data_IF_577892361733
#
_entry.id   IF_577892361733
#
_cell.length_a   1.000
_cell.length_b   1.000
_cell.length_c   1.000
_cell.angle_alpha   90.00
_cell.angle_beta   90.00
_cell.angle_gamma   90.00
#
_symmetry.space_group_name_H-M   'P 1'
#
loop_
_entity.id
_entity.type
_entity.pdbx_description
1 polymer ?
#
# COMPACT_ATOMS: atom_id res chain seq x y z
N UNK A 1 -14.79 -49.65 36.80
CA UNK A 1 -13.76 -50.12 35.90
C UNK A 1 -13.35 -48.92 35.34
N UNK A 2 -13.22 -47.45 36.04
CA UNK A 2 -11.83 -46.73 36.93
C UNK A 2 -10.76 -47.18 36.09
N UNK A 3 -10.10 -46.21 35.02
CA UNK A 3 -8.56 -45.55 35.58
C UNK A 3 -9.13 -43.82 35.41
N UNK A 4 -8.21 -43.49 35.92
CA UNK A 4 -7.95 -41.89 36.73
C UNK A 4 -6.66 -41.84 36.30
N UNK A 5 -6.38 -40.47 35.50
CA UNK A 5 -4.96 -40.15 35.63
C UNK A 5 -5.19 -38.94 34.62
N UNK A 6 -5.40 -37.93 35.33
CA UNK A 6 -4.45 -36.97 36.68
C UNK A 6 -3.06 -36.50 35.93
N UNK A 7 -3.09 -35.70 34.53
CA UNK A 7 -1.73 -34.64 34.59
C UNK A 7 -2.24 -33.00 34.93
N UNK A 8 -2.13 -33.06 36.55
CA UNK A 8 -1.68 -31.16 36.81
C UNK A 8 -0.31 -31.07 36.27
N UNK A 9 0.20 -30.34 35.55
CA UNK A 9 1.82 -29.79 35.41
C UNK A 9 1.13 -28.32 35.69
N UNK A 10 1.81 -28.03 37.18
CA UNK A 10 2.27 -26.76 37.70
C UNK A 10 2.76 -25.84 36.61
N UNK A 11 2.54 -24.40 36.86
CA UNK A 11 2.94 -23.30 36.36
C UNK A 11 4.91 -23.22 36.27
N UNK A 12 5.37 -22.86 35.43
CA UNK A 12 6.45 -21.87 35.14
C UNK A 12 6.17 -20.13 35.07
N UNK A 13 5.77 -19.73 36.10
CA UNK A 13 6.06 -18.23 36.05
C UNK A 13 7.74 -17.88 36.03
N UNK A 14 8.58 -17.80 35.21
CA UNK A 14 9.60 -17.14 34.75
C UNK A 14 9.69 -16.35 34.09
N UNK A 15 10.09 -14.50 35.14
CA UNK A 15 10.53 -13.21 34.47
C UNK A 15 11.54 -13.63 33.95
N UNK A 16 11.33 -12.09 32.98
CA UNK A 16 12.26 -11.43 32.15
C UNK A 16 13.36 -11.73 31.48
N UNK A 17 13.31 -10.96 30.45
CA UNK A 17 14.61 -10.05 30.29
C UNK A 17 14.51 -9.67 28.76
N UNK A 18 14.41 -8.23 29.24
CA UNK A 18 15.08 -6.78 28.00
C UNK A 18 15.70 -7.44 27.07
N UNK A 19 15.90 -7.67 26.02
CA UNK A 19 17.14 -7.42 24.91
C UNK A 19 16.39 -5.76 24.44
N UNK A 20 17.30 -5.16 25.40
CA UNK A 20 18.46 -3.82 24.79
C UNK A 20 19.07 -4.22 23.92
N UNK A 21 19.10 -3.70 22.29
CA UNK A 21 20.29 -3.57 21.41
C UNK A 21 20.37 -2.52 20.75
N UNK A 22 21.24 -1.95 21.89
CA UNK A 22 21.99 -0.47 21.57
C UNK A 22 22.80 -0.70 20.55
N UNK A 23 22.71 0.57 19.19
CA UNK A 23 23.27 0.70 18.39
C UNK A 23 24.15 2.32 18.68
N UNK A 24 25.04 2.83 19.40
CA UNK A 24 25.53 4.42 19.49
C UNK A 24 26.25 4.47 18.36
N UNK A 25 25.78 5.62 17.98
CA UNK A 25 27.17 6.86 17.14
C UNK A 25 26.58 8.32 16.96
N UNK A 26 27.67 8.94 18.05
CA UNK A 26 27.71 10.42 18.26
C UNK A 26 28.41 11.53 17.40
N UNK A 27 27.23 12.53 16.82
CA UNK A 27 28.26 13.44 16.57
C UNK A 27 28.19 14.95 17.32
N UNK A 28 29.14 15.41 18.14
CA UNK A 28 29.11 16.66 19.00
C UNK A 28 28.95 17.64 17.81
N UNK A 29 28.14 18.96 18.12
CA UNK A 29 28.73 20.41 17.77
C UNK A 29 27.91 21.47 18.51
N UNK A 30 28.36 21.91 19.44
CA UNK A 30 28.16 22.82 20.28
C UNK A 30 27.35 24.19 20.10
N UNK A 31 26.79 24.80 20.96
CA UNK A 31 26.58 26.18 21.29
C UNK A 31 25.44 26.16 22.69
N UNK A 32 26.18 27.30 23.31
CA UNK A 32 25.72 27.64 24.86
C UNK A 32 25.32 28.83 24.83
N UNK A 33 23.88 28.68 24.94
CA UNK A 33 23.49 29.91 25.94
C UNK A 33 22.29 29.62 26.68
N UNK A 34 21.91 30.14 27.61
CA UNK A 34 21.33 29.87 29.28
C UNK A 34 20.40 31.14 29.12
N UNK A 35 19.68 30.74 29.96
CA UNK A 35 18.34 31.49 29.83
C UNK A 35 16.90 30.98 30.19
N UNK A 36 16.04 30.50 31.58
CA UNK A 36 15.07 29.91 31.89
C UNK A 36 13.89 30.82 31.39
N UNK A 37 12.78 30.13 31.89
CA UNK A 37 11.31 29.71 31.43
C UNK A 37 10.12 30.64 30.92
N UNK A 38 9.15 30.41 29.91
CA UNK A 38 8.47 30.99 29.89
C UNK A 38 6.95 29.58 29.17
N UNK A 39 6.45 29.14 30.39
CA UNK A 39 5.15 29.25 29.75
C UNK A 39 4.30 29.16 28.24
N UNK A 40 3.99 27.85 28.29
CA UNK A 40 3.10 27.18 27.11
C UNK A 40 1.75 28.24 27.24
N UNK A 41 1.43 28.78 26.23
CA UNK A 41 -0.26 29.07 25.60
C UNK A 41 -0.22 27.70 24.86
N UNK A 42 -1.35 26.66 25.59
CA UNK A 42 -1.88 26.28 24.48
C UNK A 42 -3.03 27.27 23.88
N UNK A 43 -3.49 26.73 22.52
CA UNK A 43 -4.44 26.75 22.09
C UNK A 43 -4.22 27.67 20.86
N UNK A 44 -4.15 27.51 19.47
CA UNK A 44 -4.88 27.85 18.29
C UNK A 44 -4.59 26.49 17.63
N UNK A 45 -5.33 25.34 17.18
CA UNK A 45 -5.40 24.53 15.68
C UNK A 45 -5.60 25.82 14.97
N UNK A 46 -5.01 26.06 14.44
CA UNK A 46 -5.31 26.82 12.72
C UNK A 46 -5.20 25.58 12.03
N UNK A 47 -6.65 25.69 11.45
CA UNK A 47 -7.14 24.47 11.11
C UNK A 47 -6.58 24.62 9.37
N UNK A 48 -5.26 23.36 9.27
CA UNK A 48 -4.94 23.43 7.94
C UNK A 48 -6.27 22.39 7.02
N UNK A 49 -6.88 23.62 6.06
CA UNK A 49 -6.94 23.30 5.16
C UNK A 49 -6.13 22.87 4.31
N UNK A 50 -5.44 21.46 4.29
CA UNK A 50 -4.55 21.02 3.68
C UNK A 50 -5.13 21.41 2.19
N UNK A 51 -4.84 22.12 1.36
CA UNK A 51 -5.12 21.77 0.16
C UNK A 51 -4.40 20.24 -0.33
N UNK A 52 -4.77 19.48 -0.74
CA UNK A 52 -3.67 18.15 -0.84
C UNK A 52 -2.50 18.59 -1.70
N UNK A 53 -1.39 18.74 -1.47
CA UNK A 53 -0.09 18.88 -2.55
C UNK A 53 -0.43 17.37 -3.10
N UNK A 54 -1.27 17.04 -3.64
CA UNK A 54 -0.97 15.61 -4.43
C UNK A 54 0.55 15.48 -4.85
N UNK A 55 1.31 14.34 -4.82
CA UNK A 55 2.07 13.82 -4.48
C UNK A 55 2.62 14.17 -6.51
N UNK A 56 3.26 15.19 -6.63
CA UNK A 56 3.76 15.14 -8.34
C UNK A 56 4.84 14.29 -8.47
N UNK A 57 4.24 13.94 -10.03
CA UNK A 57 4.93 12.51 -10.14
C UNK A 57 5.18 12.90 -11.83
N UNK A 58 6.72 12.54 -12.57
CA UNK A 58 6.92 12.52 -13.64
C UNK A 58 7.26 11.55 -14.67
N UNK A 59 7.45 11.27 -15.70
CA UNK A 59 7.28 10.74 -16.52
C UNK A 59 8.41 9.38 -15.83
N UNK A 60 9.92 9.78 -15.77
CA UNK A 60 10.68 8.77 -14.70
C UNK A 60 9.44 8.24 -13.80
N UNK A 61 8.84 8.48 -13.37
CA UNK A 61 8.08 7.63 -11.96
C UNK A 61 7.17 6.77 -13.04
N UNK A 62 6.12 7.31 -13.62
CA UNK A 62 5.62 6.36 -14.29
C UNK A 62 6.00 4.87 -15.44
N UNK A 63 7.16 5.25 -15.86
CA UNK A 63 8.28 4.19 -16.34
C UNK A 63 8.54 3.75 -14.88
N UNK A 64 9.00 3.80 -14.08
CA UNK A 64 9.54 3.54 -12.82
C UNK A 64 7.97 2.38 -12.14
N UNK A 65 6.91 3.24 -12.45
CA UNK A 65 5.82 2.44 -11.85
C UNK A 65 5.54 1.42 -12.79
N UNK A 66 5.23 1.36 -13.96
CA UNK A 66 5.32 0.23 -15.19
C UNK A 66 6.00 -0.96 -15.17
N UNK A 67 7.12 -0.69 -14.42
CA UNK A 67 8.44 -1.59 -13.89
C UNK A 67 8.25 -2.53 -13.04
N UNK A 68 7.55 -1.69 -11.78
CA UNK A 68 7.14 -2.05 -10.53
C UNK A 68 5.80 -3.64 -10.66
N UNK A 69 4.80 -2.83 -11.37
CA UNK A 69 3.64 -3.39 -11.68
C UNK A 69 3.46 -4.84 -12.70
N UNK A 70 4.48 -4.88 -13.17
CA UNK A 70 5.21 -5.98 -14.60
C UNK A 70 5.97 -6.50 -13.04
N UNK A 71 6.30 -6.51 -12.44
CA UNK A 71 7.58 -7.31 -11.28
C UNK A 71 6.56 -8.05 -10.01
N UNK A 72 5.34 -7.38 -9.75
CA UNK A 72 4.52 -7.41 -8.74
C UNK A 72 3.37 -8.59 -9.63
N UNK A 73 3.22 -8.43 -11.10
CA UNK A 73 2.42 -9.65 -11.34
C UNK A 73 2.77 -10.60 -11.66
N UNK A 74 4.30 -10.63 -11.79
CA UNK A 74 5.28 -12.07 -11.76
C UNK A 74 5.14 -12.82 -10.43
N UNK A 75 5.26 -12.16 -9.65
CA UNK A 75 5.00 -12.36 -7.99
C UNK A 75 3.77 -13.29 -7.90
N UNK A 76 2.76 -12.85 -8.13
CA UNK A 76 1.28 -12.95 -7.96
C UNK A 76 1.07 -13.53 -8.66
N UNK A 77 1.32 -14.34 -10.15
CA UNK A 77 1.34 -15.43 -11.10
C UNK A 77 2.21 -16.31 -10.34
N UNK A 78 3.57 -16.76 -9.56
CA UNK A 78 4.79 -17.46 -9.17
C UNK A 78 3.53 -17.94 -7.70
N UNK A 79 3.17 -16.95 -6.97
CA UNK A 79 2.33 -17.15 -5.89
C UNK A 79 1.10 -18.25 -6.20
N UNK A 80 0.21 -17.84 -7.37
CA UNK A 80 -1.20 -18.62 -7.38
C UNK A 80 -0.93 -19.93 -8.14
N UNK A 81 0.48 -20.38 -8.86
CA UNK A 81 1.05 -21.26 -8.85
C UNK A 81 1.29 -22.03 -8.39
N UNK A 82 2.31 -21.85 -7.44
CA UNK A 82 2.53 -22.56 -6.41
C UNK A 82 1.33 -23.13 -5.23
N UNK A 83 0.48 -21.91 -4.89
CA UNK A 83 -0.81 -22.31 -4.62
C UNK A 83 -1.58 -23.64 -4.94
N UNK A 84 -2.13 -23.18 -6.46
CA UNK A 84 -2.63 -24.69 -7.38
C UNK A 84 -1.92 -25.76 -7.52
N UNK A 85 -1.02 -25.83 -6.66
CA UNK A 85 0.37 -26.85 -7.09
C UNK A 85 0.42 -27.73 -5.49
N UNK A 86 0.18 -27.06 -4.47
CA UNK A 86 0.78 -27.31 -3.00
C UNK A 86 -0.43 -28.42 -2.70
N UNK A 87 0.34 -29.66 -2.27
CA UNK A 87 0.08 -30.33 -1.40
C UNK A 87 -0.23 -30.73 -0.13
N UNK A 88 0.00 -29.60 0.60
CA UNK A 88 -0.97 -29.47 2.12
C UNK A 88 -1.69 -28.31 2.17
N UNK A 89 -2.48 -27.78 2.93
CA UNK A 89 -3.44 -26.81 3.28
C UNK A 89 -2.39 -25.63 3.97
N UNK A 90 -1.21 -26.05 4.65
CA UNK A 90 -0.10 -25.06 4.84
C UNK A 90 0.48 -24.10 3.78
N UNK A 91 1.25 -25.34 2.72
CA UNK A 91 2.06 -24.80 1.66
C UNK A 91 0.84 -23.37 0.85
N UNK A 92 -0.21 -23.86 0.85
CA UNK A 92 -1.10 -23.27 0.14
C UNK A 92 -1.25 -22.07 0.33
N UNK A 93 -1.45 -22.37 1.92
CA UNK A 93 -1.42 -20.66 3.08
C UNK A 93 -0.59 -20.04 2.57
N UNK A 94 0.48 -20.10 2.46
CA UNK A 94 1.50 -19.14 2.72
C UNK A 94 1.99 -18.79 1.06
N UNK A 95 1.58 -19.44 -0.33
CA UNK A 95 1.59 -19.83 -1.32
C UNK A 95 0.73 -18.30 -1.59
N UNK A 96 -0.89 -18.18 -0.90
CA UNK A 96 -1.76 -17.37 -0.91
C UNK A 96 -1.16 -16.11 -0.48
N UNK A 97 -0.47 -15.86 0.67
CA UNK A 97 -0.29 -15.05 1.38
C UNK A 97 1.42 -14.26 0.48
N UNK A 98 1.83 -15.07 -0.34
CA UNK A 98 3.07 -14.20 -1.23
C UNK A 98 2.12 -14.07 -2.00
N UNK A 99 0.80 -13.66 -2.56
CA UNK A 99 0.11 -13.28 -3.60
C UNK A 99 -0.30 -11.76 -3.02
N UNK A 100 -0.16 -11.73 -1.29
CA UNK A 100 -0.73 -10.04 -1.19
C UNK A 100 0.19 -8.79 -1.51
N UNK A 101 0.31 -7.75 -1.61
CA UNK A 101 0.37 -6.06 -1.99
C UNK A 101 1.53 -6.11 -0.57
N UNK A 102 1.44 -6.62 0.19
CA UNK A 102 2.37 -6.77 1.56
C UNK A 102 3.81 -7.49 1.40
N UNK A 103 3.45 -8.36 0.45
CA UNK A 103 4.53 -9.49 -0.52
C UNK A 103 5.04 -8.83 -1.89
N UNK A 104 4.34 -8.46 -2.60
CA UNK A 104 4.48 -7.70 -4.23
C UNK A 104 5.07 -6.55 -4.09
N UNK A 105 4.21 -5.66 -3.18
CA UNK A 105 4.71 -4.37 -3.47
C UNK A 105 6.52 -4.18 -3.08
N UNK A 106 7.54 -4.88 -2.29
CA UNK A 106 8.49 -4.59 -2.20
C UNK A 106 9.45 -5.18 -3.50
N UNK A 107 9.03 -5.96 -4.20
CA UNK A 107 9.52 -6.65 -5.06
C UNK A 107 9.20 -5.62 -6.56
N UNK A 108 8.24 -5.22 -6.62
CA UNK A 108 7.48 -4.44 -7.51
C UNK A 108 8.89 -2.49 -7.09
N UNK A 109 8.98 -2.48 -5.79
CA UNK A 109 10.06 -1.24 -5.76
C UNK A 109 11.31 -1.54 -5.87
N UNK A 110 11.68 -2.44 -5.56
CA UNK A 110 13.14 -3.32 -6.04
C UNK A 110 13.48 -3.10 -7.66
N UNK A 111 12.33 -3.55 -8.45
CA UNK A 111 12.53 -3.60 -10.40
C UNK A 111 12.54 -2.03 -10.57
N UNK A 112 11.70 -1.09 -9.92
CA UNK A 112 11.40 0.18 -10.32
C UNK A 112 12.93 0.63 -9.98
N UNK A 113 13.77 0.06 -9.03
CA UNK A 113 15.01 0.65 -8.26
C UNK A 113 14.74 1.88 -7.47
N UNK A 114 13.20 1.51 -6.75
CA UNK A 114 12.89 2.37 -5.54
C UNK A 114 12.81 2.21 -4.42
N UNK A 115 12.48 2.58 -2.90
CA UNK A 115 12.04 2.15 -2.10
C UNK A 115 10.67 1.99 -1.93
N UNK A 116 10.12 1.03 -1.28
CA UNK A 116 9.07 0.61 -0.75
C UNK A 116 8.04 1.90 -0.99
N UNK A 117 8.02 2.85 -0.04
CA UNK A 117 7.92 4.20 0.38
C UNK A 117 7.30 5.15 -1.14
N UNK A 118 7.96 4.78 -1.77
CA UNK A 118 8.31 6.11 -2.85
C UNK A 118 7.53 5.40 -4.27
N UNK A 119 8.03 3.92 -4.36
CA UNK A 119 7.23 3.30 -4.92
C UNK A 119 5.43 3.98 -4.94
N UNK A 120 5.40 2.91 -3.70
CA UNK A 120 3.39 3.12 -3.34
C UNK A 120 2.84 4.28 -3.34
N UNK A 121 3.51 5.54 -2.57
CA UNK A 121 2.84 6.72 -3.46
C UNK A 121 2.21 6.93 -4.56
N UNK A 122 3.09 6.93 -5.67
CA UNK A 122 2.88 7.15 -6.93
C UNK A 122 1.85 5.95 -7.61
N UNK A 123 1.88 4.65 -7.14
CA UNK A 123 1.34 3.50 -7.36
C UNK A 123 -0.34 3.99 -6.55
N UNK A 124 -0.70 4.26 -5.75
CA UNK A 124 -1.69 4.17 -4.74
C UNK A 124 -2.71 5.00 -5.90
N UNK A 125 -2.16 6.35 -5.57
CA UNK A 125 -2.42 7.45 -6.30
C UNK A 125 -2.92 6.92 -7.62
N UNK A 126 -2.06 6.24 -8.41
CA UNK A 126 -2.50 5.85 -9.68
C UNK A 126 -3.60 5.06 -10.26
N UNK A 127 -3.81 4.08 -8.84
CA UNK A 127 -4.85 3.27 -8.93
C UNK A 127 -5.99 3.68 -8.35
N UNK A 128 -6.55 4.79 -7.49
CA UNK A 128 -7.62 5.25 -7.26
C UNK A 128 -7.90 5.72 -8.56
N UNK A 129 -7.25 6.67 -9.41
CA UNK A 129 -7.50 7.37 -11.04
C UNK A 129 -8.05 6.03 -11.41
N UNK A 130 -7.16 4.99 -11.98
CA UNK A 130 -7.54 4.14 -13.15
C UNK A 130 -9.30 3.53 -12.52
N UNK A 131 -8.90 2.93 -11.13
CA UNK A 131 -10.74 2.67 -10.22
C UNK A 131 -11.10 3.58 -10.87
N UNK A 132 -11.17 4.86 -10.63
CA UNK A 132 -12.11 5.78 -10.63
C UNK A 132 -12.79 5.70 -12.27
N UNK A 133 -11.96 5.51 -13.34
CA UNK A 133 -12.13 5.61 -14.29
C UNK A 133 -12.70 4.22 -14.83
N UNK A 134 -12.57 2.79 -14.19
CA UNK A 134 -13.23 2.09 -14.54
C UNK A 134 -14.44 2.42 -13.89
N UNK A 135 -14.85 2.43 -12.73
CA UNK A 135 -16.07 2.64 -12.01
C UNK A 135 -17.12 3.70 -13.24
N UNK A 136 -16.53 4.69 -13.52
CA UNK A 136 -17.40 5.38 -14.56
C UNK A 136 -17.02 5.18 -16.07
N UNK A 137 -17.12 3.61 -16.32
CA UNK A 137 -16.70 3.08 -17.86
C UNK A 137 -16.13 3.81 -18.03
N UNK A 138 -14.97 4.70 -18.65
CA UNK A 138 -14.31 5.26 -18.95
C UNK A 138 -12.92 4.57 -19.59
N UNK A 139 -13.02 3.63 -19.00
CA UNK A 139 -11.73 2.09 -19.72
C UNK A 139 -12.27 1.12 -19.35
N UNK A 140 -12.50 0.30 -20.20
CA UNK A 140 -12.47 -1.18 -20.55
C UNK A 140 -11.74 -2.14 -19.14
N UNK A 141 -12.43 -2.11 -17.85
CA UNK A 141 -11.73 -2.38 -16.78
C UNK A 141 -12.83 -3.65 -16.11
N UNK A 142 -11.72 -4.04 -15.32
CA UNK A 142 -12.74 -5.47 -14.44
C UNK A 142 -13.82 -5.33 -13.52
N UNK A 143 -13.20 -3.78 -12.94
CA UNK A 143 -14.36 -3.64 -11.41
C UNK A 143 -16.01 -3.02 -12.08
N UNK A 144 -16.91 -3.66 -11.49
CA UNK A 144 -18.53 -2.81 -11.23
C UNK A 144 -18.56 -2.49 -9.99
N UNK A 145 -19.41 -1.56 -9.79
CA UNK A 145 -20.02 -0.89 -9.08
C UNK A 145 -21.50 -0.81 -9.20
N UNK A 146 -22.65 -1.21 -8.49
CA UNK A 146 -23.60 -1.08 -8.44
C UNK A 146 -24.32 0.31 -7.61
N UNK A 147 -24.33 1.18 -8.39
CA UNK A 147 -24.46 2.79 -8.29
C UNK A 147 -25.58 3.09 -7.19
N UNK A 148 -26.70 2.17 -7.23
CA UNK A 148 -28.30 2.67 -6.64
C UNK A 148 -27.82 2.02 -5.21
N UNK A 149 -27.29 1.26 -4.98
CA UNK A 149 -26.61 0.67 -3.37
C UNK A 149 -25.64 1.69 -2.63
N UNK A 150 -24.35 2.10 -3.85
CA UNK A 150 -23.27 2.98 -3.04
C UNK A 150 -23.79 4.29 -2.24
N UNK A 151 -23.15 4.55 -1.26
CA UNK A 151 -23.02 5.80 -0.13
C UNK A 151 -23.12 7.16 -1.34
N UNK A 152 -23.51 8.18 -0.58
CA UNK A 152 -23.83 9.52 -1.36
C UNK A 152 -22.53 9.84 -1.80
N UNK A 153 -20.92 9.41 -0.88
CA UNK A 153 -19.85 10.07 -0.73
C UNK A 153 -19.11 9.30 -2.13
N UNK A 154 -19.63 7.92 -2.59
CA UNK A 154 -19.09 7.36 -3.13
C UNK A 154 -19.74 7.84 -4.77
N UNK A 155 -20.92 8.03 -4.45
CA UNK A 155 -21.97 8.37 -6.05
C UNK A 155 -20.97 10.04 -6.21
N UNK A 156 -20.59 10.96 -5.25
CA UNK A 156 -20.11 11.95 -5.58
C UNK A 156 -18.70 11.82 -6.26
N UNK A 157 -18.11 11.27 -5.63
CA UNK A 157 -16.52 10.90 -6.20
C UNK A 157 -16.65 10.63 -7.54
N UNK A 158 -17.48 9.91 -8.25
CA UNK A 158 -17.73 8.58 -9.03
C UNK A 158 -18.14 10.06 -10.07
N UNK A 159 -19.15 10.65 -9.67
CA UNK A 159 -19.47 11.92 -10.57
C UNK A 159 -18.43 13.03 -11.49
N UNK A 160 -17.37 13.06 -10.74
CA UNK A 160 -16.07 14.07 -10.91
C UNK A 160 -15.41 13.65 -11.90
N UNK A 161 -14.60 14.82 -11.99
CA UNK A 161 -12.79 14.24 -12.96
C UNK A 161 -12.26 13.32 -12.36
N UNK A 162 -11.88 12.25 -12.84
CA UNK A 162 -11.11 10.93 -11.85
C UNK A 162 -9.45 12.16 -11.72
N UNK A 163 -9.33 12.81 -11.84
CA UNK A 163 -8.09 14.01 -12.21
C UNK A 163 -8.15 14.96 -11.28
N UNK A 164 -9.39 15.23 -10.76
CA UNK A 164 -9.22 16.43 -10.20
C UNK A 164 -8.77 16.62 -8.68
N UNK A 165 -8.72 15.74 -8.33
CA UNK A 165 -7.61 15.60 -6.95
C UNK A 165 -5.90 15.44 -7.47
N UNK A 166 -5.95 15.44 -8.60
CA UNK A 166 -4.18 15.62 -8.99
C UNK A 166 -3.62 17.04 -8.69
N UNK A 167 -2.60 17.37 -9.34
CA UNK A 167 -1.76 18.86 -9.25
C UNK A 167 -1.56 18.51 -11.27
N UNK A 168 -1.69 19.62 -11.84
CA UNK A 168 -1.87 19.56 -13.55
C UNK A 168 -0.77 18.76 -13.82
N UNK A 169 0.12 19.12 -13.25
CA UNK A 169 1.16 18.54 -14.13
C UNK A 169 1.46 17.18 -13.99
N UNK A 170 0.70 16.55 -12.92
CA UNK A 170 0.98 15.14 -12.58
C UNK A 170 -0.26 14.50 -13.45
N UNK A 171 -1.57 14.92 -13.44
CA UNK A 171 -2.64 15.04 -14.00
C UNK A 171 -2.35 15.07 -15.84
N UNK A 172 -1.50 15.63 -16.36
CA UNK A 172 -0.90 15.58 -17.66
C UNK A 172 0.00 14.67 -17.88
N UNK A 173 1.17 14.25 -16.96
CA UNK A 173 1.70 12.91 -17.27
C UNK A 173 1.35 11.75 -16.83
N UNK A 174 0.00 11.27 -16.23
CA UNK A 174 -0.45 10.32 -16.22
C UNK A 174 -1.50 10.13 -17.65
N UNK A 175 -1.84 11.09 -18.34
CA UNK A 175 -2.83 10.92 -19.59
C UNK A 175 -1.89 10.63 -20.32
N UNK A 176 -0.90 10.93 -20.62
CA UNK A 176 0.26 10.65 -21.43
C UNK A 176 0.76 9.23 -21.61
N UNK A 177 0.57 8.83 -20.74
CA UNK A 177 1.12 7.65 -20.22
C UNK A 177 -0.33 6.65 -19.76
N UNK A 178 -1.43 6.65 -20.07
CA UNK A 178 -2.29 5.88 -20.02
C UNK A 178 -2.21 4.58 -20.73
N UNK A 179 -2.00 4.71 -22.13
CA UNK A 179 -1.53 3.77 -22.62
C UNK A 179 -0.67 2.71 -22.90
N UNK A 180 0.52 3.05 -21.69
CA UNK A 180 1.20 2.10 -21.26
C UNK A 180 1.01 1.43 -20.08
N UNK A 181 0.25 2.45 -19.64
CA UNK A 181 0.04 1.71 -17.53
C UNK A 181 -1.30 0.70 -17.92
N UNK A 182 -2.22 1.56 -18.50
CA UNK A 182 -3.28 0.58 -18.15
C UNK A 182 -3.70 -0.83 -18.91
N UNK A 183 -3.04 -1.60 -19.48
CA UNK A 183 -2.86 -2.55 -19.91
C UNK A 183 -1.98 -3.67 -18.95
N UNK A 184 -1.04 -2.55 -17.95
CA UNK A 184 -0.77 -3.91 -17.05
C UNK A 184 -1.42 -3.90 -15.56
N UNK A 185 -2.27 -2.63 -15.43
CA UNK A 185 -3.24 -2.27 -14.30
C UNK A 185 -3.86 -3.29 -14.59
N UNK A 186 -4.51 -3.17 -15.79
CA UNK A 186 -5.80 -4.31 -15.64
C UNK A 186 -5.39 -5.61 -15.61
N UNK A 187 -3.88 -5.96 -16.12
CA UNK A 187 -3.99 -7.28 -15.83
C UNK A 187 -3.51 -7.60 -14.13
N UNK A 188 -2.84 -6.76 -13.26
CA UNK A 188 -2.64 -7.30 -12.11
C UNK A 188 -3.95 -6.83 -11.35
N UNK A 189 -4.84 -5.99 -11.99
CA UNK A 189 -6.25 -5.98 -11.16
C UNK A 189 -6.95 -7.69 -11.63
N UNK A 190 -7.20 -8.02 -12.57
CA UNK A 190 -7.83 -9.11 -13.43
C UNK A 190 -7.16 -10.42 -12.19
N UNK A 191 -5.93 -10.23 -11.88
CA UNK A 191 -5.16 -11.29 -11.10
C UNK A 191 -5.27 -11.18 -9.74
N UNK A 192 -5.81 -9.79 -9.31
CA UNK A 192 -5.56 -9.85 -7.59
C UNK A 192 -6.95 -9.30 -7.17
N UNK A 193 -7.40 -9.52 -8.13
CA UNK A 193 -9.55 -9.85 -8.06
C UNK A 193 -9.88 -10.48 -7.41
N UNK A 194 -10.27 -10.71 -5.93
CA UNK A 194 -10.86 -11.91 -5.52
C UNK A 194 -12.13 -12.09 -6.41
N UNK A 195 -11.83 -13.26 -7.02
CA UNK A 195 -13.05 -13.91 -7.53
C UNK A 195 -13.88 -14.32 -5.99
N UNK A 196 -14.90 -13.48 -5.95
CA UNK A 196 -16.40 -13.56 -5.13
C UNK A 196 -17.28 -15.07 -5.60
#
# INVERSE_FOLDING_TARGET
>A
MIWMLGYDIMGIETTRTAIRSAVAAIVLLTHTACGGPAIDPAGSAAGTTEGTGGAVFTATDMSALRRGLQKEIEAVRAAQSRSSTATTPQERGLAIQASFETATIPLGAEAAGLSADRYGAPRDTVFDVLRTLDFQDKIDGPLSLDLSRADAATKERLSRDAFVDLPEASASVLRAHLDEILPVWLEYTNLTAVAG
#
